data_IF_494711486967
#
_entry.id   IF_494711486967
#
_cell.length_a   1.000
_cell.length_b   1.000
_cell.length_c   1.000
_cell.angle_alpha   90.00
_cell.angle_beta   90.00
_cell.angle_gamma   90.00
#
_symmetry.space_group_name_H-M   'P 1'
#
loop_
_entity.id
_entity.type
_entity.pdbx_description
1 polymer ?
#
# COMPACT_ATOMS: atom_id res chain seq x y z
N UNK A 1 -28.71 11.68 16.14
CA UNK A 1 -26.66 11.90 16.57
C UNK A 1 -26.16 10.76 15.45
N UNK A 2 -25.70 11.25 14.40
CA UNK A 2 -24.79 10.78 13.36
C UNK A 2 -24.04 9.88 13.83
N UNK A 3 -23.45 8.62 14.41
CA UNK A 3 -22.62 7.50 15.17
C UNK A 3 -20.92 8.56 14.15
N UNK A 4 -20.62 9.40 15.01
CA UNK A 4 -19.31 9.89 14.71
C UNK A 4 -18.18 8.31 14.35
N UNK A 5 -17.43 8.87 13.25
CA UNK A 5 -16.42 7.85 12.73
C UNK A 5 -15.74 8.08 13.12
N UNK A 6 -14.48 7.53 13.87
CA UNK A 6 -13.06 7.60 15.10
C UNK A 6 -12.28 7.07 14.03
N UNK A 7 -10.79 7.35 13.58
CA UNK A 7 -10.06 6.80 13.27
C UNK A 7 -9.22 5.80 14.34
N UNK A 8 -9.32 4.92 14.00
CA UNK A 8 -8.61 3.92 15.34
C UNK A 8 -6.99 3.14 14.38
N UNK A 9 -6.76 3.30 13.59
CA UNK A 9 -5.73 3.06 12.53
C UNK A 9 -4.43 2.73 13.35
N UNK A 10 -4.04 4.12 14.38
CA UNK A 10 -3.74 3.91 14.69
C UNK A 10 -2.90 3.07 16.01
N UNK A 11 -4.48 2.76 16.60
CA UNK A 11 -4.18 1.62 17.66
C UNK A 11 -3.95 -0.16 17.31
N UNK A 12 -3.78 -0.21 16.08
CA UNK A 12 -3.37 -1.62 15.74
C UNK A 12 -1.36 -1.21 15.11
N UNK A 13 -1.32 -2.94 15.78
CA UNK A 13 0.07 -2.85 15.06
C UNK A 13 -0.17 -3.30 13.51
N UNK A 14 1.13 -2.67 12.76
CA UNK A 14 1.08 -2.84 11.47
C UNK A 14 2.20 -3.82 10.72
N UNK A 15 1.58 -5.30 10.00
CA UNK A 15 2.63 -5.69 9.42
C UNK A 15 2.69 -5.78 7.76
N UNK A 16 3.50 -5.92 7.23
CA UNK A 16 3.39 -6.51 5.81
C UNK A 16 4.23 -7.93 5.82
N UNK A 17 3.89 -8.46 4.70
CA UNK A 17 4.19 -9.83 4.34
C UNK A 17 5.42 -10.09 3.61
N UNK A 18 5.75 -8.46 3.43
CA UNK A 18 6.98 -8.52 2.19
C UNK A 18 7.08 -7.04 2.32
N UNK A 19 8.18 -6.45 1.63
CA UNK A 19 8.16 -4.94 0.41
C UNK A 19 9.72 -4.82 0.01
N UNK A 20 9.19 -4.32 -1.27
CA UNK A 20 10.28 -3.78 -2.25
C UNK A 20 11.28 -2.56 -1.60
N UNK A 21 12.37 -3.09 -1.26
CA UNK A 21 13.80 -2.11 -0.86
C UNK A 21 13.13 -0.24 -1.64
N UNK A 22 12.92 0.62 -0.59
CA UNK A 22 12.42 1.69 -1.35
C UNK A 22 11.14 2.26 -0.74
N UNK A 23 10.12 0.96 -0.58
CA UNK A 23 8.24 0.94 -0.88
C UNK A 23 8.02 0.55 0.93
N UNK A 24 8.78 1.12 1.78
CA UNK A 24 8.66 0.11 3.20
C UNK A 24 7.05 0.18 3.57
N UNK A 25 6.75 -0.70 4.78
CA UNK A 25 5.12 -0.51 5.42
C UNK A 25 5.05 0.87 5.88
N UNK A 26 6.39 1.40 6.00
CA UNK A 26 5.66 3.02 6.96
C UNK A 26 5.38 3.84 5.35
N UNK A 27 5.38 3.91 4.43
CA UNK A 27 4.99 4.64 3.14
C UNK A 27 3.61 4.37 3.06
N UNK A 28 2.82 3.41 3.74
CA UNK A 28 1.24 3.33 3.31
C UNK A 28 0.58 4.14 4.74
N UNK A 29 0.95 4.38 5.24
CA UNK A 29 0.73 5.78 6.54
C UNK A 29 0.99 7.12 6.82
N UNK A 30 2.22 7.58 6.01
CA UNK A 30 2.88 8.48 5.96
C UNK A 30 1.98 9.86 5.53
N UNK A 31 0.80 9.92 5.26
CA UNK A 31 -0.18 11.12 4.90
C UNK A 31 0.36 11.63 3.68
N UNK A 32 1.12 10.78 2.81
CA UNK A 32 1.69 11.35 1.74
C UNK A 32 1.52 10.45 0.28
N UNK A 33 0.67 10.92 -0.59
CA UNK A 33 0.34 10.35 -1.75
C UNK A 33 1.09 9.66 -2.85
N UNK A 34 2.04 10.83 -2.95
CA UNK A 34 2.78 10.31 -4.06
C UNK A 34 4.11 9.18 -3.16
N UNK A 35 4.13 8.23 -1.83
CA UNK A 35 4.83 7.64 -1.57
C UNK A 35 3.49 6.41 -1.27
N UNK A 36 4.33 5.19 -1.51
CA UNK A 36 3.69 3.67 -1.58
C UNK A 36 4.54 2.79 -0.52
N UNK A 37 3.36 1.52 0.05
CA UNK A 37 4.38 0.32 0.06
C UNK A 37 4.02 -0.45 -1.48
N UNK A 38 5.26 -1.30 -1.92
CA UNK A 38 5.24 -2.01 -2.68
C UNK A 38 5.35 -3.53 -2.08
N UNK A 39 4.63 -4.24 -2.30
CA UNK A 39 5.46 -5.79 -2.38
C UNK A 39 6.25 -6.46 -2.68
N UNK A 40 6.90 -7.62 -2.46
CA UNK A 40 7.85 -8.15 -3.20
C UNK A 40 8.04 -9.89 -2.90
N UNK A 41 7.83 -10.81 -3.64
CA UNK A 41 7.54 -12.00 -3.82
C UNK A 41 6.61 -12.61 -4.01
N UNK A 42 6.88 -13.54 -3.26
CA UNK A 42 5.53 -15.18 -3.84
C UNK A 42 4.25 -14.78 -3.26
N UNK A 43 3.30 -14.60 -4.05
CA UNK A 43 1.77 -14.31 -3.71
C UNK A 43 1.23 -15.32 -3.02
N UNK A 44 0.24 -15.02 -1.99
CA UNK A 44 -0.26 -13.94 -1.87
C UNK A 44 0.35 -12.98 -0.82
N UNK A 45 0.33 -11.59 -1.28
CA UNK A 45 0.86 -10.55 -0.35
C UNK A 45 -0.57 -10.10 1.05
N UNK A 46 0.10 -9.86 1.99
CA UNK A 46 -0.23 -9.61 3.23
C UNK A 46 -0.33 -8.27 3.91
N UNK A 47 -1.29 -7.30 4.18
CA UNK A 47 -1.03 -6.37 5.77
C UNK A 47 -1.73 -6.65 6.58
N UNK A 48 -1.34 -7.00 7.48
CA UNK A 48 -1.81 -7.54 8.99
C UNK A 48 -1.95 -5.77 9.35
N UNK A 49 -3.27 -6.07 10.43
CA UNK A 49 -3.01 -5.11 11.28
C UNK A 49 -3.80 -5.70 12.88
N UNK A 50 -2.88 -5.70 13.85
CA UNK A 50 -2.91 -6.34 14.77
C UNK A 50 -3.90 -5.30 16.50
N UNK A 51 -4.75 -5.83 16.83
CA UNK A 51 -5.16 -5.35 17.89
C UNK A 51 -5.01 -5.66 19.22
N UNK A 52 -4.25 -4.77 20.50
CA UNK A 52 -4.59 -5.49 21.38
C UNK A 52 -5.74 -5.61 22.14
N UNK A 53 -6.88 -5.50 21.70
CA UNK A 53 -8.29 -5.73 22.17
C UNK A 53 -9.12 -5.74 20.93
N UNK A 54 -10.33 -6.65 21.39
CA UNK A 54 -11.74 -6.94 20.24
C UNK A 54 -11.77 -5.41 19.99
N UNK A 55 -12.19 -5.00 18.53
CA UNK A 55 -12.55 -3.66 18.53
C UNK A 55 -13.20 -3.69 17.45
N UNK A 56 -14.44 -2.70 17.48
CA UNK A 56 -15.80 -2.92 15.59
C UNK A 56 -14.72 -1.95 15.09
N UNK A 57 -14.92 -2.55 13.99
CA UNK A 57 -14.47 -1.72 12.55
C UNK A 57 -15.80 -1.75 11.64
N UNK A 58 -16.36 -0.20 11.51
CA UNK A 58 -17.04 0.32 10.39
C UNK A 58 -16.39 0.48 9.31
N UNK A 59 -15.59 1.07 8.99
CA UNK A 59 -14.96 1.19 7.58
C UNK A 59 -13.25 0.84 7.56
N UNK A 60 -12.97 0.55 6.37
CA UNK A 60 -11.65 0.53 5.84
C UNK A 60 -11.41 0.85 4.67
N UNK A 61 -10.58 2.25 4.94
CA UNK A 61 -10.13 3.00 3.64
C UNK A 61 -8.88 2.24 3.25
N UNK A 62 -8.89 2.22 1.76
CA UNK A 62 -7.42 1.47 0.92
C UNK A 62 -7.46 2.17 0.05
N UNK A 63 -6.73 3.09 -0.16
CA UNK A 63 -6.02 3.85 -1.31
C UNK A 63 -5.07 3.27 -2.33
N UNK A 64 -5.49 2.76 -3.37
CA UNK A 64 -4.74 1.88 -4.67
C UNK A 64 -4.84 3.04 -5.86
N UNK A 65 -3.34 3.04 -6.60
CA UNK A 65 -3.10 3.66 -7.59
C UNK A 65 -2.49 2.70 -8.53
N UNK A 66 -2.21 2.81 -9.76
CA UNK A 66 -1.24 2.49 -10.99
C UNK A 66 -0.59 3.35 -11.45
N UNK A 67 0.98 3.69 -10.74
CA UNK A 67 1.89 4.61 -11.14
C UNK A 67 2.12 4.16 -12.50
N UNK A 68 1.91 4.40 -13.87
CA UNK A 68 2.26 4.07 -15.15
C UNK A 68 3.32 4.64 -15.57
N UNK A 69 4.41 3.74 -15.57
CA UNK A 69 5.68 4.11 -16.03
C UNK A 69 5.92 4.51 -17.60
N UNK A 70 6.24 5.22 -18.23
CA UNK A 70 5.91 6.23 -19.63
C UNK A 70 7.30 5.86 -20.60
N UNK A 71 8.00 5.03 -19.47
CA UNK A 71 9.35 5.01 -19.95
C UNK A 71 9.59 3.24 -20.97
N UNK A 72 8.75 2.91 -21.23
CA UNK A 72 8.64 1.76 -22.28
C UNK A 72 8.57 1.67 -23.62
N UNK A 73 8.58 3.03 -24.29
CA UNK A 73 8.18 3.22 -25.80
C UNK A 73 9.40 3.92 -26.07
N UNK A 74 10.89 3.32 -26.24
CA UNK A 74 11.51 3.92 -27.06
C UNK A 74 12.54 2.67 -27.38
N UNK A 75 12.40 1.68 -27.93
CA UNK A 75 13.47 0.92 -28.37
C UNK A 75 13.07 -0.24 -29.22
N UNK A 76 12.07 -0.15 -30.44
CA UNK A 76 12.37 -0.88 -31.69
C UNK A 76 12.35 0.33 -32.78
N UNK A 77 12.94 0.71 -33.50
CA UNK A 77 13.62 1.23 -34.61
C UNK A 77 15.02 0.93 -34.96
N UNK A 78 15.78 -0.23 -35.50
CA UNK A 78 16.88 0.08 -35.58
C UNK A 78 17.58 -1.45 -35.85
N UNK A 79 17.23 -2.34 -36.32
CA UNK A 79 18.22 -3.34 -36.55
C UNK A 79 17.14 -4.69 -37.67
N UNK A 80 17.73 -4.34 -38.99
CA UNK A 80 17.62 -5.28 -39.97
C UNK A 80 17.82 -4.48 -41.31
N UNK A 81 19.31 -4.11 -41.43
CA UNK A 81 19.59 -4.10 -42.81
C UNK A 81 20.09 -5.65 -43.10
#
# INVERSE_FOLDING_TARGET
MENQIVDISENALWAVSSYKQGYPLANMRDSDEETFWQSEGILPHFITAEFTSIVKISVMLVFIFEKINYNLKSNQAGANT
#
